data_IF_397816378300
#
_entry.id   IF_397816378300
#
_cell.length_a   1.000
_cell.length_b   1.000
_cell.length_c   1.000
_cell.angle_alpha   90.00
_cell.angle_beta   90.00
_cell.angle_gamma   90.00
#
_symmetry.space_group_name_H-M   'P 1'
#
loop_
_entity.id
_entity.type
_entity.pdbx_description
1 polymer ?
#
# COMPACT_ATOMS: atom_id res chain seq x y z
N UNK A 1 -2.18 -35.40 0.48
CA UNK A 1 -2.21 -34.01 1.44
C UNK A 1 -1.44 -32.98 0.57
N UNK A 2 -1.88 -31.98 0.38
CA UNK A 2 -1.63 -30.62 -0.29
C UNK A 2 -0.77 -30.10 0.30
N UNK A 3 0.34 -30.55 0.32
CA UNK A 3 1.46 -30.10 1.18
C UNK A 3 2.14 -28.76 0.94
N UNK A 4 2.37 -28.24 1.66
CA UNK A 4 3.33 -26.82 2.16
C UNK A 4 4.70 -26.90 1.46
N UNK A 5 5.43 -26.25 0.38
CA UNK A 5 6.75 -26.29 -0.22
C UNK A 5 7.35 -25.51 0.59
N UNK A 6 8.74 -26.49 0.57
CA UNK A 6 9.74 -26.00 1.93
C UNK A 6 10.67 -24.76 0.72
N UNK A 7 10.48 -24.83 -0.14
CA UNK A 7 11.49 -23.76 -0.94
C UNK A 7 10.70 -22.41 -1.47
N UNK A 8 9.47 -22.56 -0.77
CA UNK A 8 8.63 -21.67 -1.52
C UNK A 8 8.34 -20.62 -0.14
N UNK A 9 8.80 -19.37 -0.48
CA UNK A 9 9.19 -17.92 0.40
C UNK A 9 7.69 -17.54 1.47
N UNK A 10 6.53 -17.88 0.55
CA UNK A 10 5.18 -17.49 0.97
C UNK A 10 4.99 -18.73 1.96
N UNK A 11 4.98 -20.15 1.53
CA UNK A 11 4.60 -21.48 2.41
C UNK A 11 6.30 -20.54 3.88
N UNK A 12 7.02 -20.53 3.61
CA UNK A 12 8.06 -20.32 4.76
C UNK A 12 6.83 -18.80 5.55
N UNK A 13 6.59 -17.97 5.01
CA UNK A 13 6.05 -16.95 5.95
C UNK A 13 5.16 -17.65 6.31
N UNK A 14 4.01 -18.67 6.44
CA UNK A 14 3.35 -19.50 7.21
C UNK A 14 3.68 -20.37 7.86
N UNK A 15 4.60 -20.30 7.74
CA UNK A 15 4.66 -21.91 8.75
C UNK A 15 6.05 -21.10 9.76
N UNK A 16 6.92 -20.38 9.68
CA UNK A 16 8.13 -19.48 10.38
C UNK A 16 7.51 -18.85 11.55
N UNK A 17 7.36 -19.36 12.82
CA UNK A 17 6.65 -18.07 14.01
C UNK A 17 7.20 -17.21 14.07
N UNK A 18 8.84 -17.25 13.77
CA UNK A 18 9.72 -15.75 13.83
C UNK A 18 10.00 -15.09 12.61
N UNK A 19 9.35 -15.05 11.22
CA UNK A 19 8.77 -14.03 9.99
C UNK A 19 8.68 -12.68 10.64
N UNK A 20 8.63 -11.98 10.49
CA UNK A 20 9.14 -10.65 10.28
C UNK A 20 8.20 -10.11 10.13
N UNK A 21 7.45 -11.01 8.66
CA UNK A 21 6.00 -10.05 8.13
C UNK A 21 4.98 -9.91 8.94
N UNK A 22 4.77 -8.79 9.29
CA UNK A 22 3.26 -8.12 9.69
C UNK A 22 2.51 -8.58 9.23
N UNK A 23 1.35 -9.90 9.68
CA UNK A 23 -0.02 -10.84 8.95
C UNK A 23 -1.13 -9.53 9.20
N UNK A 24 -2.25 -8.78 8.26
CA UNK A 24 -3.17 -7.86 8.24
C UNK A 24 -4.40 -8.57 8.41
N UNK A 25 -4.37 -10.40 7.77
CA UNK A 25 -5.22 -11.05 7.87
C UNK A 25 -4.88 -12.04 7.92
N UNK A 26 -5.41 -13.13 8.42
CA UNK A 26 -5.40 -14.69 9.30
C UNK A 26 -6.97 -15.19 8.98
N UNK A 27 -7.33 -16.05 8.51
CA UNK A 27 -8.00 -17.28 8.52
C UNK A 27 -7.94 -18.31 8.43
N UNK A 28 -8.86 -19.51 8.06
CA UNK A 28 -8.45 -21.06 7.94
C UNK A 28 -7.97 -21.07 6.83
N UNK A 29 -8.18 -20.45 5.65
CA UNK A 29 -8.06 -20.82 4.16
C UNK A 29 -7.02 -19.72 3.26
N UNK A 30 -6.50 -18.71 3.98
CA UNK A 30 -5.98 -17.65 3.44
C UNK A 30 -5.41 -16.21 4.58
N UNK A 31 -3.95 -15.70 4.02
CA UNK A 31 -3.42 -15.04 4.81
C UNK A 31 -3.16 -13.76 4.22
N UNK A 32 -2.92 -12.59 4.65
CA UNK A 32 -3.19 -11.41 3.94
C UNK A 32 -1.89 -10.92 4.39
N UNK A 33 -0.49 -9.91 3.50
CA UNK A 33 0.04 -8.91 4.37
C UNK A 33 0.10 -8.18 3.37
N UNK A 34 1.32 -6.64 3.36
CA UNK A 34 1.89 -5.72 2.66
C UNK A 34 3.08 -6.17 1.96
N UNK A 35 2.73 -6.46 0.42
CA UNK A 35 3.80 -6.52 -0.25
C UNK A 35 5.24 -5.73 0.25
N UNK A 36 6.82 -6.49 0.39
CA UNK A 36 7.75 -5.79 0.18
C UNK A 36 8.23 -4.83 -0.12
N UNK A 37 7.89 -4.85 -1.77
CA UNK A 37 8.42 -3.95 -2.98
C UNK A 37 6.72 -3.22 -3.09
N UNK A 38 6.53 -2.62 -2.58
CA UNK A 38 5.02 -2.26 -3.08
C UNK A 38 4.88 -0.77 -4.53
N UNK A 39 3.80 -1.87 -5.33
CA UNK A 39 3.57 -0.62 -6.41
C UNK A 39 3.00 0.16 -6.22
N UNK A 40 1.99 0.40 -5.02
CA UNK A 40 1.28 1.09 -5.10
C UNK A 40 1.49 1.75 -3.33
N UNK A 41 0.77 2.88 -3.24
CA UNK A 41 0.52 3.19 -1.12
C UNK A 41 0.40 1.86 -0.76
N UNK A 42 -0.38 1.57 -1.04
CA UNK A 42 -0.86 0.09 -0.34
C UNK A 42 -1.18 -0.84 -1.58
N UNK A 43 -0.33 -2.05 -0.91
CA UNK A 43 -0.03 -2.94 -1.93
C UNK A 43 0.10 -3.95 -1.18
N UNK A 44 -1.09 -4.86 -1.11
CA UNK A 44 -1.41 -5.86 -0.35
C UNK A 44 -0.98 -7.34 -0.94
N UNK A 45 -0.40 -8.33 -0.35
CA UNK A 45 -0.66 -10.09 -0.95
C UNK A 45 -2.09 -10.52 0.03
N UNK A 46 -2.40 -11.45 -0.64
CA UNK A 46 -3.75 -12.24 -0.27
C UNK A 46 -3.21 -13.70 -0.88
N UNK A 47 -3.08 -14.44 0.11
CA UNK A 47 -2.47 -16.19 -0.22
C UNK A 47 -3.25 -17.35 -0.14
N UNK A 48 -3.82 -18.15 -0.76
CA UNK A 48 -4.22 -19.13 -0.43
C UNK A 48 -3.12 -19.79 0.80
N UNK A 49 -3.75 -20.83 2.51
CA UNK A 49 -3.01 -21.64 3.26
C UNK A 49 -2.38 -22.89 1.95
N UNK A 50 -2.47 -23.56 1.34
CA UNK A 50 -2.39 -24.42 0.13
C UNK A 50 -1.55 -23.99 -0.87
N UNK A 51 -0.82 -24.55 -1.01
CA UNK A 51 0.65 -24.16 -2.12
C UNK A 51 -0.30 -24.78 -3.16
N UNK A 52 -0.44 -23.48 -4.20
CA UNK A 52 -0.91 -23.70 -5.19
C UNK A 52 0.32 -22.52 -6.34
N UNK A 53 0.83 -23.25 -7.42
CA UNK A 53 2.02 -23.10 -7.77
C UNK A 53 1.79 -21.05 -8.40
N UNK A 54 0.73 -21.54 -9.32
CA UNK A 54 0.14 -20.49 -10.63
C UNK A 54 -1.32 -20.16 -10.77
N UNK A 55 -1.75 -19.35 -11.40
CA UNK A 55 -3.21 -19.52 -11.60
C UNK A 55 -3.65 -20.60 -13.23
N UNK A 56 -2.54 -20.98 -13.46
CA UNK A 56 -3.04 -21.79 -14.47
C UNK A 56 -3.52 -23.15 -13.73
N UNK A 57 -2.78 -23.25 -12.24
CA UNK A 57 -3.51 -24.83 -11.53
C UNK A 57 -4.08 -24.56 -10.71
N UNK A 58 -5.26 -23.56 -11.11
CA UNK A 58 -6.76 -23.69 -10.70
C UNK A 58 -7.52 -24.02 -11.80
N UNK A 59 -7.60 -24.42 -12.71
CA UNK A 59 -8.16 -24.83 -14.10
C UNK A 59 -8.48 -26.36 -14.33
N UNK A 60 -7.54 -26.97 -13.20
CA UNK A 60 -7.26 -28.35 -13.52
C UNK A 60 -8.50 -29.37 -12.25
N UNK A 61 -8.66 -28.31 -11.67
CA UNK A 61 -9.90 -28.99 -10.17
C UNK A 61 -10.65 -28.06 -9.71
N UNK A 62 -12.14 -28.31 -10.31
CA UNK A 62 -13.33 -27.57 -10.71
C UNK A 62 -13.86 -26.66 -10.04
N UNK A 63 -14.50 -27.38 -8.46
CA UNK A 63 -15.64 -27.29 -8.14
C UNK A 63 -14.31 -25.85 -6.35
N UNK A 64 -13.09 -26.79 -5.55
CA UNK A 64 -12.63 -25.88 -4.59
C UNK A 64 -12.14 -24.71 -4.96
N UNK A 65 -11.75 -24.47 -6.32
CA UNK A 65 -11.17 -23.36 -6.51
C UNK A 65 -11.71 -22.03 -6.44
N UNK A 66 -12.70 -21.82 -7.25
CA UNK A 66 -13.77 -20.48 -7.56
C UNK A 66 -13.93 -20.18 -5.92
N UNK A 67 -14.27 -21.08 -5.22
CA UNK A 67 -14.39 -20.46 -3.78
C UNK A 67 -13.20 -19.90 -3.37
N UNK A 68 -11.81 -20.31 -3.21
CA UNK A 68 -10.70 -20.02 -2.94
C UNK A 68 -10.52 -18.55 -4.02
N UNK A 69 -10.57 -18.31 -4.73
CA UNK A 69 -10.31 -17.23 -5.75
C UNK A 69 -11.21 -16.09 -5.52
N UNK A 70 -12.55 -16.33 -5.20
CA UNK A 70 -13.69 -15.45 -4.44
C UNK A 70 -13.08 -14.96 -2.90
N UNK A 71 -13.25 -16.22 -2.12
CA UNK A 71 -12.52 -15.30 -0.80
C UNK A 71 -11.17 -14.67 -0.95
N UNK A 72 -10.28 -14.87 -1.64
CA UNK A 72 -9.12 -14.34 -1.67
C UNK A 72 -9.57 -12.42 -2.36
N UNK A 73 -10.16 -12.50 -3.14
CA UNK A 73 -10.99 -11.20 -3.54
C UNK A 73 -11.70 -10.42 -2.25
N UNK A 74 -12.16 -11.05 -1.62
CA UNK A 74 -13.51 -10.34 -0.53
C UNK A 74 -12.23 -10.24 0.55
N UNK A 75 -11.69 -10.62 0.91
CA UNK A 75 -10.47 -10.47 2.43
C UNK A 75 -9.67 -9.41 1.32
N UNK A 76 -9.26 -9.49 0.09
CA UNK A 76 -8.31 -8.08 -0.17
C UNK A 76 -9.11 -6.49 -0.32
N UNK A 77 -10.80 -6.99 -0.49
CA UNK A 77 -11.54 -5.51 -0.80
C UNK A 77 -11.99 -4.89 0.72
N UNK A 78 -12.22 -6.18 1.64
CA UNK A 78 -12.30 -5.87 2.99
C UNK A 78 -10.99 -4.92 3.64
N UNK A 79 -10.06 -5.57 3.13
CA UNK A 79 -8.96 -4.91 3.54
C UNK A 79 -8.14 -3.36 3.30
N UNK A 80 -8.30 -3.22 1.75
CA UNK A 80 -8.29 -1.63 0.93
C UNK A 80 -9.84 -1.10 1.55
N UNK A 81 -10.87 -1.22 1.39
CA UNK A 81 -11.78 -1.05 2.30
C UNK A 81 -11.42 -0.19 3.23
N UNK A 82 -10.77 -1.17 3.63
CA UNK A 82 -10.83 -0.28 5.65
C UNK A 82 -9.51 0.32 5.94
N UNK A 83 -8.47 0.37 5.17
CA UNK A 83 -7.30 1.31 4.95
C UNK A 83 -7.59 2.77 4.23
N UNK A 84 -7.46 2.39 2.69
CA UNK A 84 -8.18 3.36 1.58
C UNK A 84 -9.79 3.18 0.62
N UNK A 85 -10.68 3.60 1.86
CA UNK A 85 -12.41 3.57 1.11
C UNK A 85 -12.01 4.60 0.12
N UNK A 86 -11.95 5.66 -0.09
CA UNK A 86 -11.79 6.97 -0.86
C UNK A 86 -10.85 6.42 -2.13
N UNK A 87 -10.08 5.30 -2.41
CA UNK A 87 -9.47 5.15 -3.76
C UNK A 87 -9.53 4.19 -4.46
N UNK A 88 -9.37 3.94 -5.55
CA UNK A 88 -9.99 3.16 -6.66
C UNK A 88 -8.73 1.70 -6.29
N UNK A 89 -9.95 0.89 -6.22
CA UNK A 89 -9.03 -0.49 -6.32
C UNK A 89 -8.63 -1.25 -7.13
N UNK A 90 -7.61 -2.02 -7.64
CA UNK A 90 -7.45 -2.70 -8.50
C UNK A 90 -6.90 -4.21 -7.81
N UNK A 91 -7.08 -5.21 -8.70
CA UNK A 91 -7.03 -7.03 -7.99
C UNK A 91 -6.49 -7.91 -9.69
N UNK A 92 -5.68 -8.48 -8.87
CA UNK A 92 -5.41 -9.12 -10.27
C UNK A 92 -3.72 -10.10 -9.99
N UNK A 93 -3.54 -11.18 -10.81
CA UNK A 93 -2.72 -12.21 -10.43
C UNK A 93 -1.73 -11.59 -11.38
N UNK A 94 -0.30 -12.18 -11.32
CA UNK A 94 0.68 -12.42 -12.51
C UNK A 94 0.40 -13.83 -12.98
N UNK A 95 0.49 -13.73 -14.45
CA UNK A 95 0.64 -14.94 -15.07
C UNK A 95 2.42 -15.50 -15.40
N UNK A 96 2.14 -16.79 -15.37
CA UNK A 96 3.49 -17.30 -15.90
C UNK A 96 4.25 -16.61 -17.06
N UNK A 97 5.11 -16.35 -17.58
CA UNK A 97 6.27 -16.60 -17.04
C UNK A 97 7.01 -15.14 -16.00
N UNK A 98 5.59 -14.94 -15.90
CA UNK A 98 6.19 -13.10 -14.91
C UNK A 98 5.30 -13.15 -13.54
N UNK A 99 5.40 -14.12 -12.97
CA UNK A 99 5.13 -14.11 -10.96
C UNK A 99 6.52 -14.67 -10.81
N UNK A 100 7.10 -13.56 -10.03
CA UNK A 100 8.01 -13.45 -8.73
C UNK A 100 8.13 -14.26 -7.69
N UNK A 101 6.68 -15.13 -7.64
CA UNK A 101 7.22 -16.16 -6.38
C UNK A 101 5.74 -17.40 -7.25
N UNK A 102 6.57 -18.60 -6.96
CA UNK A 102 5.41 -19.70 -7.35
C UNK A 102 5.07 -20.44 -6.20
N UNK A 103 4.07 -19.31 -6.14
CA UNK A 103 2.54 -19.52 -5.31
C UNK A 103 1.61 -18.59 -5.18
N UNK A 104 0.15 -19.05 -5.77
CA UNK A 104 -0.68 -18.06 -5.64
C UNK A 104 -1.18 -17.04 -4.97
N UNK A 105 -0.96 -15.67 -5.85
CA UNK A 105 -0.95 -14.55 -4.62
C UNK A 105 -1.50 -13.59 -5.44
N UNK A 106 -2.86 -13.14 -4.68
CA UNK A 106 -3.78 -11.86 -5.31
C UNK A 106 -2.65 -10.43 -4.84
N UNK A 107 -2.82 -9.44 -5.61
CA UNK A 107 -2.33 -8.33 -5.61
C UNK A 107 -3.25 -7.15 -5.53
N UNK A 108 -3.50 -6.82 -4.36
CA UNK A 108 -4.39 -5.83 -3.63
C UNK A 108 -3.47 -4.36 -4.04
N UNK A 109 -4.28 -3.66 -4.63
CA UNK A 109 -3.55 -1.73 -5.13
C UNK A 109 -4.76 -1.00 -4.58
N UNK A 110 -4.49 -0.21 -4.07
CA UNK A 110 -5.37 1.19 -3.68
C UNK A 110 -4.39 2.54 -4.64
N UNK A 111 -4.92 2.64 -5.92
CA UNK A 111 -4.41 3.54 -6.91
C UNK A 111 -4.18 4.87 -6.09
N UNK A 112 -3.27 5.72 -6.50
CA UNK A 112 -2.50 5.34 -7.52
C UNK A 112 -1.18 4.30 -7.39
N UNK A 113 -0.77 3.89 -8.72
CA UNK A 113 0.49 3.34 -8.66
C UNK A 113 1.44 4.68 -8.46
N UNK A 114 2.49 3.86 -7.67
CA UNK A 114 3.35 4.82 -7.24
C UNK A 114 4.54 5.14 -8.27
N UNK A 115 4.69 6.10 -8.90
CA UNK A 115 6.63 6.12 -10.08
C UNK A 115 7.60 5.02 -9.46
N UNK A 116 8.02 4.40 -10.28
CA UNK A 116 9.21 3.98 -10.64
C UNK A 116 10.48 4.20 -9.57
N UNK A 117 10.35 6.11 -10.07
CA UNK A 117 11.48 6.73 -10.08
C UNK A 117 11.11 7.79 -8.30
N UNK A 118 9.81 7.27 -7.72
CA UNK A 118 9.48 7.74 -6.61
C UNK A 118 11.06 8.26 -5.29
N UNK A 119 12.06 7.08 -5.26
CA UNK A 119 12.81 7.31 -4.02
C UNK A 119 13.76 8.53 -4.17
N UNK A 120 14.13 8.52 -5.89
CA UNK A 120 15.18 9.74 -5.93
C UNK A 120 14.18 11.35 -5.82
N UNK A 121 13.01 11.30 -6.45
CA UNK A 121 12.47 12.60 -6.18
C UNK A 121 12.19 12.61 -4.74
N UNK A 122 12.00 11.55 -3.80
CA UNK A 122 11.42 12.01 -2.35
C UNK A 122 13.38 12.11 -1.45
N UNK A 123 14.28 11.82 -2.35
CA UNK A 123 15.50 12.05 -1.89
C UNK A 123 15.74 13.35 -2.48
N UNK A 124 15.99 13.68 -3.36
CA UNK A 124 15.60 15.71 -3.91
C UNK A 124 14.84 16.39 -3.36
N UNK A 125 13.60 15.81 -3.03
CA UNK A 125 12.40 17.11 -2.50
C UNK A 125 12.74 16.66 -0.55
N UNK A 126 13.41 15.95 -0.23
CA UNK A 126 13.42 15.80 1.44
C UNK A 126 14.94 16.80 1.39
N UNK A 127 16.06 16.65 0.58
CA UNK A 127 16.88 17.86 0.45
C UNK A 127 16.64 19.17 0.22
N UNK A 128 15.61 19.41 -0.84
CA UNK A 128 15.32 20.57 -0.79
C UNK A 128 14.22 21.29 0.53
N UNK A 129 13.22 20.49 1.06
CA UNK A 129 13.14 20.89 1.91
C UNK A 129 13.77 20.81 3.22
N UNK A 130 14.59 20.29 3.73
CA UNK A 130 15.99 20.27 4.53
C UNK A 130 16.39 21.83 4.43
N UNK A 131 16.70 21.97 3.17
CA UNK A 131 17.60 23.32 2.81
C UNK A 131 16.42 24.60 3.11
N UNK A 132 15.03 24.46 2.82
CA UNK A 132 14.00 25.59 3.55
C UNK A 132 13.71 25.89 4.90
N UNK A 133 14.01 24.73 5.19
CA UNK A 133 13.95 24.65 6.67
C UNK A 133 15.25 25.49 7.38
N UNK A 134 16.45 25.11 6.76
CA UNK A 134 17.68 25.96 7.29
C UNK A 134 17.39 27.40 7.06
N UNK A 135 16.81 27.89 5.64
CA UNK A 135 16.60 29.35 5.55
C UNK A 135 15.73 30.07 6.59
N UNK A 136 14.52 29.22 7.31
CA UNK A 136 14.34 30.15 8.24
C UNK A 136 14.39 30.45 9.26
N UNK A 137 15.48 30.04 9.92
CA UNK A 137 16.41 30.31 11.29
C UNK A 137 17.43 31.24 10.85
N UNK A 138 17.78 31.78 9.45
CA UNK A 138 18.69 32.93 9.37
C UNK A 138 17.81 34.00 8.60
N UNK A 139 16.56 34.32 8.87
CA UNK A 139 15.84 35.63 8.05
C UNK A 139 14.61 36.45 9.07
N UNK A 140 15.04 35.41 10.40
CA UNK A 140 14.09 36.45 11.25
C UNK A 140 14.86 37.86 12.34
N UNK A 141 15.99 38.05 11.46
CA UNK A 141 17.07 39.08 12.07
C UNK A 141 17.09 40.03 11.44
N UNK A 142 16.66 40.39 9.98
CA UNK A 142 16.35 41.35 9.20
C UNK A 142 15.10 42.00 8.64
N UNK A 143 14.10 41.29 8.93
CA UNK A 143 12.54 42.32 8.61
C UNK A 143 11.26 42.64 10.44
N UNK A 144 12.35 43.09 11.36
CA UNK A 144 11.72 43.85 12.20
C UNK A 144 11.91 45.08 12.47
N UNK A 145 12.34 45.40 11.76
CA UNK A 145 12.94 47.45 12.41
C UNK A 145 12.95 47.72 10.90
N UNK A 146 11.26 48.11 10.34
CA UNK A 146 10.97 48.67 9.46
C UNK A 146 9.53 48.86 8.68
N UNK A 147 8.58 48.99 9.52
CA UNK A 147 7.38 49.40 9.65
C UNK A 147 6.32 50.13 10.86
N UNK A 148 6.89 50.88 11.19
CA UNK A 148 6.02 51.87 12.37
C UNK A 148 5.77 53.37 11.42
N UNK A 149 4.43 52.65 11.24
CA UNK A 149 3.33 54.00 10.71
C UNK A 149 2.12 53.73 9.58
N UNK A 150 1.44 53.58 10.47
CA UNK A 150 -0.13 54.08 10.04
C UNK A 150 -1.02 53.28 10.26
N UNK A 151 -1.92 53.33 11.60
CA UNK A 151 -3.26 53.51 12.03
C UNK A 151 -4.17 53.76 10.76
N UNK A 152 -4.88 52.51 10.45
CA UNK A 152 -5.75 52.87 10.85
C UNK A 152 -7.45 51.98 10.69
N UNK A 153 -8.01 52.03 11.19
CA UNK A 153 -9.13 51.22 11.10
C UNK A 153 -10.35 50.30 11.64
N UNK A 154 -10.94 49.53 12.09
CA UNK A 154 -11.52 48.45 12.09
C UNK A 154 -13.11 49.03 11.82
N UNK A 155 -13.80 48.03 10.85
CA UNK A 155 -15.20 48.32 10.95
C UNK A 155 -15.55 46.85 10.10
N UNK A 156 -16.87 45.76 10.39
CA UNK A 156 -17.81 45.71 10.28
C UNK A 156 -18.08 45.33 8.58
N UNK A 157 -18.91 44.14 8.18
CA UNK A 157 -19.94 43.41 9.28
C UNK A 157 -20.46 41.96 8.20
N UNK A 158 -20.94 41.11 8.97
CA UNK A 158 -21.75 40.34 8.33
C UNK A 158 -22.89 40.03 6.80
N UNK A 159 -22.53 39.51 6.03
CA UNK A 159 -24.22 38.49 5.25
C UNK A 159 -24.04 37.89 4.21
N UNK A 160 -24.86 36.84 4.94
CA UNK A 160 -25.33 35.55 3.64
C UNK A 160 -25.37 36.07 1.85
N UNK A 161 -25.38 34.89 1.86
CA UNK A 161 -25.65 33.74 0.81
C UNK A 161 -26.56 34.63 -0.42
N UNK A 162 -26.57 34.79 -1.83
CA UNK A 162 -27.18 33.65 -2.71
C UNK A 162 -26.25 33.05 -3.55
#
# INVERSE_FOLDING_TARGET
MAGANQTCIFCQILHDPNSTTRLLHTDEKVVAFQDIKPAARRHYLVIPKEHISTVRDLQRRDEDYSLAVSHMLSVGQELLQKDAPQTIHRFGFHQPPFNSVDHLHLHCFALPFMPRYTNILHILLSHRLKLQKYDFLFLSHIVTKQMESRQVHVFGTFRWFY
#
